data_IF_834706035159
#
_entry.id   IF_834706035159
#
_cell.length_a   1.000
_cell.length_b   1.000
_cell.length_c   1.000
_cell.angle_alpha   90.00
_cell.angle_beta   90.00
_cell.angle_gamma   90.00
#
_symmetry.space_group_name_H-M   'P 1'
#
loop_
_entity.id
_entity.type
_entity.pdbx_description
1 polymer ?
#
# COMPACT_ATOMS: atom_id res chain seq x y z
N UNK A 1 16.38 -3.95 23.09
CA UNK A 1 15.30 -3.97 22.74
C UNK A 1 15.28 -3.20 21.56
N UNK A 2 14.90 -2.37 20.23
CA UNK A 2 14.20 -1.81 20.02
C UNK A 2 12.76 -1.18 20.32
N UNK A 3 12.42 -0.32 21.51
CA UNK A 3 10.70 0.00 21.57
C UNK A 3 9.80 -0.37 21.12
N UNK A 4 8.81 0.09 21.35
CA UNK A 4 7.33 -0.18 20.54
C UNK A 4 7.30 0.42 19.24
N UNK A 5 7.04 0.24 18.08
CA UNK A 5 7.27 0.71 16.62
C UNK A 5 6.37 1.97 16.43
N UNK A 6 5.48 2.44 17.22
CA UNK A 6 4.65 3.61 17.57
C UNK A 6 5.72 4.38 18.40
N UNK A 7 6.53 4.39 18.91
CA UNK A 7 7.34 5.17 19.96
C UNK A 7 9.09 5.05 18.73
N UNK A 8 8.74 4.75 18.07
CA UNK A 8 9.65 4.75 16.86
C UNK A 8 9.91 6.07 16.12
N UNK A 9 9.51 7.55 16.61
CA UNK A 9 9.76 8.94 16.76
C UNK A 9 9.77 9.32 17.87
N UNK A 10 10.55 10.53 17.58
CA UNK A 10 10.72 11.44 19.60
C UNK A 10 11.18 12.43 18.96
N UNK A 11 10.69 13.72 19.52
CA UNK A 11 11.22 15.07 19.21
C UNK A 11 12.61 15.42 19.84
N UNK A 12 13.51 16.05 19.56
CA UNK A 12 14.76 16.60 19.94
C UNK A 12 14.77 17.35 20.36
N UNK A 13 13.88 18.40 19.16
CA UNK A 13 13.62 20.03 19.23
C UNK A 13 12.62 20.88 18.43
N UNK A 14 12.37 22.01 17.96
CA UNK A 14 11.25 21.78 16.78
C UNK A 14 11.51 21.58 15.58
N UNK A 15 12.86 21.72 15.52
CA UNK A 15 13.13 21.75 14.20
C UNK A 15 13.71 20.08 13.50
N UNK A 16 14.02 19.21 14.86
CA UNK A 16 14.58 17.49 14.59
C UNK A 16 13.91 16.73 15.62
N UNK A 17 14.04 14.96 14.57
CA UNK A 17 13.60 14.18 15.24
C UNK A 17 14.23 13.00 15.53
N UNK A 18 14.37 12.47 16.44
CA UNK A 18 14.95 10.78 16.54
C UNK A 18 14.09 10.02 16.11
N UNK A 19 14.50 9.37 14.84
CA UNK A 19 14.00 8.00 14.53
C UNK A 19 14.63 6.87 15.60
N UNK A 20 14.02 6.18 15.99
CA UNK A 20 14.28 5.10 16.95
C UNK A 20 15.77 5.52 17.76
N UNK A 21 17.00 4.74 17.50
CA UNK A 21 18.33 5.13 17.88
C UNK A 21 18.76 5.60 16.89
N UNK A 22 18.89 6.02 15.40
CA UNK A 22 19.50 5.21 14.32
C UNK A 22 19.30 6.85 13.65
N UNK A 23 18.38 7.67 13.20
CA UNK A 23 18.21 8.36 12.12
C UNK A 23 17.70 9.90 12.70
N UNK A 24 18.52 11.01 12.56
CA UNK A 24 17.77 12.29 12.80
C UNK A 24 17.48 12.61 11.56
N UNK A 25 16.07 13.55 11.57
CA UNK A 25 15.51 13.74 10.78
C UNK A 25 15.54 15.26 11.46
N UNK A 26 15.68 16.16 10.30
CA UNK A 26 15.79 17.80 10.56
C UNK A 26 15.10 18.33 9.62
N UNK A 27 14.55 19.63 9.79
CA UNK A 27 13.91 20.05 9.27
C UNK A 27 14.70 21.78 9.23
N UNK A 28 15.01 22.20 8.23
CA UNK A 28 16.04 23.47 7.94
C UNK A 28 15.27 24.18 6.74
N UNK A 29 15.63 25.53 7.23
CA UNK A 29 15.38 27.10 6.55
C UNK A 29 16.06 26.57 4.97
N UNK A 30 17.12 25.89 5.06
CA UNK A 30 17.82 25.70 4.06
C UNK A 30 18.89 24.81 4.18
N UNK A 31 19.37 23.63 2.95
CA UNK A 31 20.15 22.46 3.00
C UNK A 31 21.29 22.31 1.97
N UNK A 32 22.01 22.08 1.69
CA UNK A 32 22.72 21.73 -0.01
C UNK A 32 22.14 21.06 -0.92
N UNK A 33 22.03 20.10 -0.18
CA UNK A 33 21.57 18.75 -0.78
C UNK A 33 20.05 17.84 0.53
N UNK A 34 19.17 18.12 -0.10
CA UNK A 34 18.14 18.08 0.78
C UNK A 34 17.13 17.13 0.43
N UNK A 35 16.88 16.22 1.40
CA UNK A 35 16.11 14.97 1.02
C UNK A 35 14.71 15.27 0.37
N UNK A 36 14.52 15.98 0.98
CA UNK A 36 13.20 16.78 0.06
C UNK A 36 13.10 18.86 0.52
N UNK A 37 12.00 19.14 -0.16
CA UNK A 37 11.83 20.43 -0.21
C UNK A 37 10.54 20.34 0.15
N UNK A 38 9.68 20.75 1.24
CA UNK A 38 8.57 21.14 1.47
C UNK A 38 7.44 22.45 0.45
N UNK A 39 6.04 22.27 0.33
CA UNK A 39 5.60 23.51 -0.09
C UNK A 39 5.67 24.43 0.39
N UNK A 40 5.93 24.90 1.74
CA UNK A 40 6.52 25.98 2.94
C UNK A 40 7.87 26.03 2.68
N UNK A 41 8.72 25.40 1.67
CA UNK A 41 10.05 26.01 1.68
C UNK A 41 11.11 25.47 2.55
N UNK A 42 10.92 24.64 3.69
CA UNK A 42 11.54 23.74 4.49
C UNK A 42 12.29 22.80 3.86
N UNK A 43 13.93 22.26 3.96
CA UNK A 43 14.51 21.50 3.68
C UNK A 43 14.83 20.33 4.54
N UNK A 44 14.20 19.44 4.26
CA UNK A 44 14.18 18.41 5.11
C UNK A 44 15.32 17.23 5.18
N UNK A 45 16.62 17.03 5.70
CA UNK A 45 17.48 15.91 5.73
C UNK A 45 17.52 14.95 6.19
N UNK A 46 18.12 13.90 6.67
CA UNK A 46 18.48 12.66 7.21
C UNK A 46 19.31 12.48 7.53
N UNK A 47 20.35 11.99 8.79
CA UNK A 47 21.59 11.28 8.88
C UNK A 47 21.86 10.56 10.12
N UNK A 48 22.18 9.66 10.10
CA UNK A 48 23.03 8.98 11.18
C UNK A 48 22.69 9.37 12.94
N UNK A 49 22.16 8.78 13.74
CA UNK A 49 22.26 9.27 14.98
C UNK A 49 23.82 9.49 15.33
N UNK A 50 24.23 10.60 16.41
CA UNK A 50 25.31 10.71 17.00
C UNK A 50 25.15 9.60 18.23
N UNK A 51 26.81 9.02 19.10
CA UNK A 51 27.30 8.96 19.89
C UNK A 51 27.83 9.71 20.96
N UNK A 52 27.10 10.17 22.33
CA UNK A 52 26.04 9.48 22.85
C UNK A 52 25.02 10.22 22.03
N UNK A 53 23.43 9.47 22.24
CA UNK A 53 22.14 10.00 21.05
C UNK A 53 21.86 11.01 21.79
N UNK A 54 21.01 11.91 21.29
CA UNK A 54 20.27 12.89 21.61
C UNK A 54 19.35 13.24 22.36
N UNK A 55 18.91 13.75 23.73
CA UNK A 55 17.73 13.53 24.27
C UNK A 55 16.62 13.59 23.73
N UNK A 56 15.71 12.85 23.87
CA UNK A 56 14.75 12.59 22.98
C UNK A 56 13.70 12.87 23.66
N UNK A 57 11.89 13.21 23.41
CA UNK A 57 11.15 13.05 24.21
C UNK A 57 10.23 12.58 23.23
N UNK A 58 8.69 12.34 23.76
CA UNK A 58 7.60 11.87 22.95
C UNK A 58 7.27 13.21 22.23
N UNK A 59 6.51 12.60 20.91
CA UNK A 59 6.22 14.28 20.05
C UNK A 59 5.04 14.71 21.21
N UNK A 60 5.50 16.28 21.08
CA UNK A 60 4.61 17.21 21.43
C UNK A 60 3.12 17.50 20.39
N UNK A 61 1.92 18.06 21.60
CA UNK A 61 1.03 18.17 20.27
C UNK A 61 1.39 19.40 19.88
N UNK A 62 1.57 20.48 19.43
CA UNK A 62 2.74 21.63 18.25
C UNK A 62 3.64 21.12 17.90
N UNK A 63 4.01 19.77 17.67
CA UNK A 63 4.77 19.30 16.64
C UNK A 63 4.40 19.28 15.47
N UNK A 64 5.47 19.59 14.24
CA UNK A 64 5.09 19.38 13.16
C UNK A 64 4.85 18.16 12.28
N UNK A 65 5.40 17.31 12.90
CA UNK A 65 4.88 15.64 12.65
C UNK A 65 3.95 15.17 13.69
N UNK A 66 3.35 14.87 13.11
CA UNK A 66 2.30 13.96 13.83
C UNK A 66 2.11 12.18 13.14
N UNK A 67 1.31 11.66 14.39
CA UNK A 67 1.18 10.27 14.09
C UNK A 67 -0.15 10.02 13.60
N UNK A 68 -0.16 9.63 12.10
CA UNK A 68 -1.57 9.63 11.63
C UNK A 68 -1.99 8.25 11.56
N UNK A 69 -1.10 7.16 11.18
CA UNK A 69 -1.27 5.62 11.30
C UNK A 69 -1.07 4.90 12.28
N UNK A 70 -1.73 3.95 12.88
CA UNK A 70 -0.93 3.22 13.89
C UNK A 70 -1.81 1.82 14.24
N UNK A 71 -0.87 1.14 14.19
CA UNK A 71 -1.39 -0.31 14.04
C UNK A 71 -0.24 -1.04 15.12
N UNK A 72 -0.37 -0.67 16.33
CA UNK A 72 0.60 -1.09 16.93
C UNK A 72 2.08 -1.55 16.92
N UNK A 73 2.62 -2.40 16.88
CA UNK A 73 3.79 -2.98 16.66
C UNK A 73 4.18 -3.10 15.68
N UNK A 74 2.92 -3.11 14.45
CA UNK A 74 3.31 -3.91 13.35
C UNK A 74 3.52 -3.15 12.50
N UNK A 75 3.13 -1.48 12.48
CA UNK A 75 3.20 -0.15 11.62
C UNK A 75 2.97 0.70 11.85
N UNK A 76 3.32 1.73 12.24
CA UNK A 76 3.43 2.91 12.35
C UNK A 76 3.62 4.30 10.97
N UNK A 77 2.60 5.12 10.37
CA UNK A 77 2.91 6.18 9.64
C UNK A 77 2.86 7.75 10.34
N UNK A 78 3.98 8.43 10.34
CA UNK A 78 4.19 9.87 10.32
C UNK A 78 3.69 10.88 9.33
N UNK A 79 3.17 11.99 9.52
CA UNK A 79 2.86 12.51 8.70
C UNK A 79 4.31 14.11 8.85
N UNK A 80 4.91 14.00 8.17
CA UNK A 80 5.79 15.32 7.60
C UNK A 80 5.37 16.26 6.61
N UNK A 81 4.12 16.76 6.59
CA UNK A 81 3.67 17.59 5.73
C UNK A 81 3.88 16.94 4.19
N UNK A 82 4.57 17.30 3.75
CA UNK A 82 5.14 16.97 1.85
C UNK A 82 5.16 15.53 1.73
N UNK A 83 5.52 14.84 2.95
CA UNK A 83 6.11 13.40 3.15
C UNK A 83 5.37 12.60 4.08
N UNK A 84 5.84 11.28 4.20
CA UNK A 84 4.95 10.45 5.22
C UNK A 84 6.24 9.38 5.43
N UNK A 85 6.75 9.31 6.41
CA UNK A 85 7.59 8.48 7.31
C UNK A 85 7.04 7.20 7.43
N UNK A 86 6.87 6.07 7.04
CA UNK A 86 6.48 4.85 7.73
C UNK A 86 7.45 4.27 8.16
N UNK A 87 7.05 3.18 9.59
CA UNK A 87 8.13 2.30 10.23
C UNK A 87 7.38 1.70 10.39
N UNK A 88 7.65 0.26 9.36
CA UNK A 88 6.65 -1.02 9.61
C UNK A 88 8.09 -2.01 10.26
N UNK A 89 7.54 -3.52 11.02
CA UNK A 89 7.90 -4.88 11.19
C UNK A 89 8.66 -4.93 9.56
N UNK A 90 10.18 -5.71 9.87
CA UNK A 90 10.10 -6.43 8.41
C UNK A 90 9.07 -7.77 7.73
N UNK A 91 8.96 -7.64 6.82
CA UNK A 91 8.60 -8.67 6.32
C UNK A 91 9.15 -10.49 6.78
N UNK A 92 8.72 -11.54 7.01
CA UNK A 92 8.99 -12.69 7.15
C UNK A 92 9.55 -13.40 6.10
N UNK A 93 8.63 -13.11 4.89
CA UNK A 93 9.31 -13.40 3.43
C UNK A 93 10.36 -12.10 3.18
N UNK A 94 11.79 -12.72 3.42
CA UNK A 94 12.73 -11.88 3.14
C UNK A 94 13.10 -11.44 0.95
N UNK A 95 12.65 -12.66 0.34
CA UNK A 95 12.47 -12.97 -1.02
C UNK A 95 11.22 -12.32 -1.66
N UNK A 96 10.73 -11.21 -1.19
CA UNK A 96 9.40 -10.86 -1.94
C UNK A 96 9.85 -9.36 -2.51
N UNK A 97 9.28 -8.74 -3.83
CA UNK A 97 9.61 -7.15 -3.89
C UNK A 97 9.59 -6.37 -3.08
N UNK A 98 10.53 -5.36 -2.26
CA UNK A 98 9.93 -4.61 -1.61
C UNK A 98 9.38 -3.66 -2.08
N UNK A 99 8.27 -2.84 -1.52
CA UNK A 99 7.47 -1.39 -2.17
C UNK A 99 8.58 -0.40 -3.14
N UNK A 100 9.58 -0.08 -2.32
CA UNK A 100 10.51 0.89 -2.66
C UNK A 100 11.25 0.49 -4.09
N UNK A 101 11.85 -0.88 -4.49
CA UNK A 101 11.85 -1.40 -5.79
C UNK A 101 10.52 -1.38 -6.63
N UNK A 102 9.35 -1.58 -6.61
CA UNK A 102 8.43 -1.05 -7.04
C UNK A 102 8.45 0.36 -7.52
N UNK A 103 8.24 0.61 -7.14
CA UNK A 103 7.98 2.84 -6.58
C UNK A 103 9.30 3.34 -7.80
N UNK A 104 10.46 2.23 -7.68
CA UNK A 104 12.07 2.65 -8.37
C UNK A 104 11.17 2.18 -9.77
N UNK A 105 10.90 0.79 -9.98
CA UNK A 105 10.32 0.21 -11.30
C UNK A 105 9.47 1.20 -12.37
N UNK A 106 8.37 1.60 -11.53
CA UNK A 106 7.26 2.31 -11.79
C UNK A 106 7.63 4.10 -12.39
N UNK A 107 9.07 4.63 -11.05
CA UNK A 107 9.15 5.70 -11.87
C UNK A 107 10.07 5.72 -13.02
N UNK A 108 10.64 5.18 -13.31
CA UNK A 108 10.89 4.96 -14.98
C UNK A 108 10.05 4.79 -16.06
N UNK A 109 8.56 5.07 -16.19
CA UNK A 109 7.28 4.34 -16.59
C UNK A 109 6.80 5.75 -16.73
N UNK A 110 5.79 6.18 -17.76
CA UNK A 110 4.61 6.86 -18.34
C UNK A 110 3.12 6.43 -17.67
N UNK A 111 2.53 6.92 -16.91
CA UNK A 111 1.31 6.59 -16.45
C UNK A 111 0.50 7.46 -15.94
N UNK A 112 -0.71 7.68 -16.05
CA UNK A 112 -1.94 8.85 -15.76
C UNK A 112 -2.50 8.83 -14.48
N UNK A 113 -1.79 8.75 -13.60
CA UNK A 113 -1.90 8.92 -12.52
C UNK A 113 -1.09 9.31 -11.26
N UNK A 114 -0.88 10.51 -10.06
CA UNK A 114 0.26 9.96 -9.05
C UNK A 114 0.41 8.61 -8.22
N UNK A 115 1.95 8.84 -7.73
CA UNK A 115 2.11 7.64 -7.09
C UNK A 115 3.12 8.63 -5.87
N UNK A 116 3.45 7.41 -4.88
CA UNK A 116 4.74 7.86 -3.85
C UNK A 116 5.75 8.10 -4.22
N UNK A 117 6.81 8.93 -4.16
CA UNK A 117 7.99 8.57 -4.42
C UNK A 117 9.09 8.07 -3.58
N UNK A 118 9.67 7.62 -3.48
CA UNK A 118 10.64 6.92 -3.19
C UNK A 118 11.82 8.17 -2.18
N UNK A 119 11.58 8.84 -1.13
CA UNK A 119 12.53 9.82 -0.92
C UNK A 119 13.87 9.16 0.12
N UNK A 120 13.48 8.28 1.06
CA UNK A 120 14.21 7.58 1.84
C UNK A 120 14.12 6.02 2.14
N UNK A 121 15.04 5.53 2.04
CA UNK A 121 14.39 3.16 2.54
C UNK A 121 15.78 3.24 2.87
N UNK A 122 15.89 2.70 4.24
CA UNK A 122 16.80 1.70 5.32
C UNK A 122 15.41 0.55 5.60
N UNK A 123 16.86 -0.55 5.93
CA UNK A 123 16.28 -1.61 6.54
C UNK A 123 17.15 -1.48 7.92
N UNK A 124 16.90 -1.95 9.09
CA UNK A 124 17.88 -2.08 10.31
C UNK A 124 17.05 -3.32 11.49
N UNK A 125 17.73 -4.15 11.71
CA UNK A 125 17.04 -5.07 12.56
C UNK A 125 16.03 -5.70 11.71
N UNK A 126 15.17 -5.69 12.52
CA UNK A 126 13.46 -6.43 12.00
C UNK A 126 12.94 -5.21 11.72
N UNK A 127 13.18 -3.98 11.01
CA UNK A 127 12.31 -2.80 10.96
C UNK A 127 12.58 -2.46 9.52
N UNK A 128 11.80 -1.84 9.02
CA UNK A 128 11.62 -1.00 7.76
C UNK A 128 11.57 0.78 8.12
N UNK A 129 12.20 1.29 7.61
CA UNK A 129 12.14 2.57 7.74
C UNK A 129 12.19 3.27 6.20
N UNK A 130 10.94 4.11 5.99
CA UNK A 130 10.35 4.52 4.61
C UNK A 130 9.95 5.91 4.52
N UNK A 131 10.68 6.32 3.64
CA UNK A 131 10.49 8.12 3.60
C UNK A 131 9.42 8.41 2.15
N UNK A 132 8.57 8.30 1.99
CA UNK A 132 7.92 8.70 0.39
C UNK A 132 7.26 9.99 0.71
N UNK A 133 7.31 10.66 -0.87
CA UNK A 133 6.64 11.91 -0.83
C UNK A 133 5.23 11.38 -0.79
N UNK A 134 4.16 12.66 -0.30
CA UNK A 134 2.63 12.84 0.17
C UNK A 134 2.04 12.40 -1.57
N UNK A 135 0.73 11.46 -1.68
CA UNK A 135 0.17 11.75 -2.47
C UNK A 135 -1.16 12.77 -2.09
N UNK A 136 -1.72 13.79 -3.07
CA UNK A 136 -2.68 14.24 -2.46
C UNK A 136 -3.84 13.84 -2.32
N UNK A 137 -4.84 14.80 -1.49
CA UNK A 137 -6.08 14.03 -1.16
C UNK A 137 -6.45 13.32 -0.02
N UNK A 138 -7.98 12.88 -0.42
CA UNK A 138 -8.09 11.89 0.93
C UNK A 138 -7.94 10.37 0.96
N UNK A 139 -8.35 9.70 1.77
CA UNK A 139 -8.47 8.18 0.94
C UNK A 139 -10.08 8.11 0.58
N UNK A 140 -9.85 6.85 -0.13
CA UNK A 140 -12.00 6.57 -0.82
C UNK A 140 -12.56 6.20 0.77
N UNK A 141 -11.82 5.71 1.14
CA UNK A 141 -12.63 5.08 2.54
C UNK A 141 -12.95 6.18 3.65
N UNK A 142 -11.96 7.55 3.42
CA UNK A 142 -12.61 8.52 4.14
C UNK A 142 -13.93 9.16 3.30
N UNK A 143 -13.60 9.33 1.89
CA UNK A 143 -14.21 10.45 1.50
C UNK A 143 -15.51 9.81 0.94
N UNK A 144 -15.44 8.49 0.52
CA UNK A 144 -16.85 7.82 0.44
C UNK A 144 -18.40 8.47 0.59
N UNK A 145 -18.66 8.55 1.78
CA UNK A 145 -19.43 8.84 2.59
C UNK A 145 -20.33 10.42 2.17
N UNK A 146 -18.78 10.82 1.82
CA UNK A 146 -19.47 12.76 1.67
C UNK A 146 -19.76 12.75 -0.10
N UNK A 147 -19.64 11.79 -0.73
CA UNK A 147 -19.22 11.62 -2.45
C UNK A 147 -21.20 11.57 -2.77
N UNK A 148 -21.44 12.30 -3.54
CA UNK A 148 -22.68 12.14 -4.69
C UNK A 148 -22.37 10.58 -5.77
N UNK A 149 -23.36 10.22 -5.99
CA UNK A 149 -23.18 8.98 -7.08
C UNK A 149 -22.52 9.12 -8.39
N UNK A 150 -22.48 10.48 -9.03
CA UNK A 150 -21.67 10.75 -9.87
C UNK A 150 -20.03 10.91 -9.68
N UNK A 151 -19.80 11.52 -8.28
CA UNK A 151 -18.28 11.65 -8.22
C UNK A 151 -17.92 9.89 -7.51
N UNK A 152 -18.72 9.27 -6.89
CA UNK A 152 -18.44 7.59 -7.16
C UNK A 152 -18.10 6.55 -8.25
N UNK A 153 -18.73 7.45 -9.10
CA UNK A 153 -18.43 6.84 -10.44
C UNK A 153 -17.34 7.54 -11.36
N UNK A 154 -16.82 7.87 -11.17
CA UNK A 154 -15.91 8.87 -11.46
C UNK A 154 -14.97 8.55 -11.06
N UNK A 155 -14.79 8.28 -9.77
CA UNK A 155 -13.52 7.38 -9.12
C UNK A 155 -13.44 5.61 -9.24
N UNK A 156 -14.50 5.24 -9.22
CA UNK A 156 -14.77 3.79 -9.98
C UNK A 156 -14.33 3.39 -11.26
N UNK A 157 -14.39 4.67 -11.92
CA UNK A 157 -14.31 4.65 -13.47
C UNK A 157 -12.89 4.89 -13.92
N UNK A 158 -12.24 5.80 -12.95
CA UNK A 158 -10.72 6.16 -12.79
C UNK A 158 -10.09 5.15 -12.38
N UNK A 159 -10.42 4.31 -11.21
CA UNK A 159 -9.40 3.01 -10.67
C UNK A 159 -9.58 2.15 -11.96
N UNK A 160 -10.88 1.48 -12.53
CA UNK A 160 -10.63 0.71 -13.57
C UNK A 160 -10.10 1.29 -14.88
N UNK A 161 -9.71 2.28 -15.13
CA UNK A 161 -8.54 2.97 -16.05
C UNK A 161 -7.11 3.16 -16.16
N UNK A 162 -6.99 2.82 -14.71
CA UNK A 162 -5.89 2.58 -13.95
C UNK A 162 -5.21 1.14 -14.09
N UNK A 163 -6.14 0.41 -13.46
CA UNK A 163 -5.76 -1.20 -13.93
C UNK A 163 -5.73 -1.75 -15.03
N UNK A 164 -6.42 -1.18 -16.40
CA UNK A 164 -6.39 -1.52 -17.41
C UNK A 164 -4.45 -0.90 -17.79
N UNK A 165 -4.39 0.46 -17.67
CA UNK A 165 -3.28 1.24 -17.89
C UNK A 165 -2.17 0.07 -17.22
N UNK A 166 -2.29 -0.36 -15.71
CA UNK A 166 -1.21 -1.23 -15.20
C UNK A 166 -0.92 -2.43 -16.16
N UNK A 167 -2.19 -3.18 -16.50
CA UNK A 167 -2.26 -4.50 -17.06
C UNK A 167 -1.36 -4.75 -18.97
N UNK A 168 -1.00 -3.30 -18.83
CA UNK A 168 -0.15 -3.06 -20.69
C UNK A 168 0.97 -3.96 -20.16
N UNK A 169 1.89 -3.49 -19.26
CA UNK A 169 3.16 -4.31 -18.37
C UNK A 169 2.71 -5.99 -18.28
N UNK A 170 3.45 -6.92 -19.21
CA UNK A 170 3.05 -8.12 -18.76
C UNK A 170 4.33 -8.76 -18.72
N UNK A 171 4.69 -10.50 -18.02
CA UNK A 171 5.85 -11.39 -17.76
C UNK A 171 5.25 -12.16 -17.84
N UNK A 172 6.09 -13.03 -18.46
CA UNK A 172 5.91 -14.64 -18.43
C UNK A 172 6.02 -15.60 -17.17
N UNK A 173 6.40 -14.41 -16.58
CA UNK A 173 6.42 -15.28 -14.63
C UNK A 173 5.49 -14.73 -13.91
N UNK A 174 4.45 -15.57 -12.55
CA UNK A 174 4.31 -14.78 -11.67
C UNK A 174 5.07 -14.36 -10.29
N UNK A 175 5.56 -13.18 -10.41
CA UNK A 175 6.35 -12.34 -9.93
C UNK A 175 6.61 -10.80 -9.40
N UNK A 176 7.16 -10.50 -8.85
CA UNK A 176 7.21 -9.09 -8.82
C UNK A 176 8.17 -8.21 -10.13
N UNK A 177 8.36 -6.85 -9.82
CA UNK A 177 9.26 -6.24 -10.70
C UNK A 177 10.87 -6.92 -11.14
N UNK A 178 10.91 -6.93 -10.49
CA UNK A 178 12.17 -7.86 -10.09
C UNK A 178 12.75 -9.29 -9.99
N UNK A 179 11.70 -10.15 -10.24
CA UNK A 179 12.12 -11.25 -10.88
C UNK A 179 11.80 -11.73 -9.13
N UNK A 180 11.62 -11.27 -7.65
CA UNK A 180 11.47 -11.74 -6.69
C UNK A 180 10.14 -12.18 -6.39
N UNK A 181 9.55 -12.78 -5.13
CA UNK A 181 8.29 -13.47 -5.61
C UNK A 181 7.50 -12.40 -5.00
N UNK A 182 6.27 -12.66 -5.92
CA UNK A 182 4.90 -11.24 -5.57
C UNK A 182 4.36 -12.03 -4.26
N UNK A 183 3.99 -11.03 -3.71
CA UNK A 183 3.63 -10.96 -2.29
C UNK A 183 1.78 -10.95 -2.31
N UNK A 184 1.39 -11.72 -2.35
CA UNK A 184 -0.33 -12.20 -2.64
C UNK A 184 -0.73 -13.56 -1.75
N UNK A 185 -0.44 -13.49 -0.31
CA UNK A 185 -1.75 -14.19 0.61
C UNK A 185 -2.86 -14.69 0.42
N UNK A 186 -3.73 -13.62 -0.26
CA UNK A 186 -5.36 -13.76 -0.23
C UNK A 186 -5.45 -14.94 -1.35
N UNK A 187 -4.29 -15.18 -2.41
CA UNK A 187 -4.32 -16.49 -3.50
C UNK A 187 -4.76 -17.67 -2.78
N UNK A 188 -4.34 -18.24 -1.88
CA UNK A 188 -4.48 -18.99 -0.74
C UNK A 188 -4.74 -18.34 1.02
N UNK A 189 -5.80 -17.83 1.77
CA UNK A 189 -5.88 -17.04 2.75
C UNK A 189 -5.54 -18.06 3.68
N UNK A 190 -5.85 -19.48 4.12
CA UNK A 190 -5.69 -20.69 4.67
C UNK A 190 -4.61 -21.72 4.48
N UNK A 191 -3.45 -21.10 3.65
CA UNK A 191 -2.69 -21.87 4.25
C UNK A 191 -1.83 -21.90 4.73
N UNK A 192 -1.20 -23.14 5.60
CA UNK A 192 -0.80 -23.19 6.63
C UNK A 192 0.20 -23.79 6.82
N UNK A 193 1.34 -23.30 6.59
CA UNK A 193 2.56 -22.23 6.82
C UNK A 193 1.73 -21.22 5.22
N UNK A 194 2.20 -20.02 5.63
CA UNK A 194 2.00 -19.06 4.43
C UNK A 194 2.88 -19.61 3.08
N UNK A 195 2.09 -20.46 1.78
CA UNK A 195 3.34 -20.89 1.13
C UNK A 195 3.11 -19.88 -0.24
N UNK A 196 4.13 -18.66 -0.03
CA UNK A 196 3.61 -17.67 -1.78
C UNK A 196 4.60 -18.21 -2.90
N UNK A 197 5.46 -19.46 -2.82
CA UNK A 197 6.27 -19.58 -3.91
C UNK A 197 5.79 -19.26 -5.02
N UNK A 198 6.67 -19.27 -6.00
CA UNK A 198 5.38 -18.96 -7.52
C UNK A 198 4.50 -20.28 -8.23
N UNK A 199 5.65 -21.83 -7.59
CA UNK A 199 5.42 -23.49 -7.81
C UNK A 199 3.57 -23.06 -7.23
N UNK A 200 3.79 -22.45 -5.87
CA UNK A 200 2.16 -22.68 -5.41
C UNK A 200 1.60 -21.80 -5.85
N UNK A 201 1.38 -20.48 -6.08
CA UNK A 201 0.57 -19.61 -6.27
C UNK A 201 0.46 -20.21 -7.86
N UNK A 202 1.21 -20.57 -8.82
CA UNK A 202 0.86 -21.28 -9.98
C UNK A 202 -0.17 -22.35 -10.08
N UNK A 203 -0.08 -23.33 -9.25
CA UNK A 203 -0.90 -24.32 -8.70
C UNK A 203 -2.04 -23.79 -8.50
N UNK A 204 -2.19 -22.83 -7.55
CA UNK A 204 -3.48 -21.86 -7.00
C UNK A 204 -4.19 -21.54 -8.19
N UNK A 205 -3.57 -21.10 -9.30
CA UNK A 205 -4.41 -20.50 -10.33
C UNK A 205 -4.63 -21.47 -11.14
N UNK A 206 -4.00 -22.31 -11.66
CA UNK A 206 -4.75 -23.72 -12.47
C UNK A 206 -5.54 -24.14 -12.00
N UNK A 207 -5.94 -24.66 -10.46
CA UNK A 207 -6.65 -25.32 -9.70
C UNK A 207 -7.96 -24.15 -9.86
N UNK A 208 -7.79 -22.89 -10.22
CA UNK A 208 -9.11 -21.85 -10.25
C UNK A 208 -9.09 -21.65 -11.91
N UNK A 209 -8.70 -22.57 -12.76
CA UNK A 209 -9.02 -22.27 -14.06
C UNK A 209 -8.48 -20.92 -14.81
N UNK A 210 -7.76 -20.09 -14.20
CA UNK A 210 -6.88 -19.44 -14.55
C UNK A 210 -6.07 -19.21 -16.20
N UNK A 211 -5.74 -18.23 -16.76
CA UNK A 211 -4.85 -18.45 -17.77
C UNK A 211 -3.18 -18.00 -17.44
N UNK A 212 -2.36 -18.45 -17.71
CA UNK A 212 -1.14 -18.94 -17.43
C UNK A 212 -0.31 -18.79 -18.42
N UNK A 213 -0.82 -18.13 -19.51
CA UNK A 213 -0.10 -17.88 -20.83
C UNK A 213 0.69 -16.64 -20.80
N UNK A 214 0.21 -15.56 -19.74
CA UNK A 214 0.83 -14.32 -19.96
C UNK A 214 0.27 -13.82 -18.54
N UNK A 215 1.33 -12.91 -17.77
CA UNK A 215 1.07 -12.18 -16.12
C UNK A 215 1.19 -10.91 -16.32
N UNK A 216 0.11 -10.14 -16.38
CA UNK A 216 -0.27 -8.55 -16.26
C UNK A 216 0.20 -8.03 -14.63
N UNK A 217 0.90 -6.74 -14.99
CA UNK A 217 1.11 -6.05 -13.82
C UNK A 217 -0.03 -5.93 -13.58
N UNK A 218 -0.42 -5.60 -12.08
CA UNK A 218 -1.50 -5.17 -11.00
C UNK A 218 -1.19 -4.65 -9.82
N UNK A 219 -1.49 -3.83 -9.35
CA UNK A 219 -1.59 -3.39 -7.66
C UNK A 219 -1.34 -4.32 -6.69
N UNK A 220 -2.79 -5.28 -7.35
CA UNK A 220 -2.93 -6.02 -6.13
C UNK A 220 -3.66 -5.74 -4.96
N UNK A 221 -3.38 -4.65 -4.32
CA UNK A 221 -4.01 -4.42 -3.11
C UNK A 221 -4.88 -2.57 -3.52
N UNK A 222 -5.83 -2.70 -4.47
CA UNK A 222 -6.62 -1.61 -4.32
C UNK A 222 -7.80 -1.51 -3.07
N UNK A 223 -7.69 -1.23 -2.02
CA UNK A 223 -8.26 -1.24 -1.04
C UNK A 223 -8.66 0.43 -1.05
N UNK A 224 -10.09 0.69 -0.26
CA UNK A 224 -10.22 2.11 -0.27
C UNK A 224 -9.46 3.04 0.51
N UNK A 225 -8.60 2.71 1.17
CA UNK A 225 -7.23 2.92 2.06
C UNK A 225 -6.39 3.26 1.47
N UNK A 226 -6.04 2.39 0.52
CA UNK A 226 -4.71 3.00 -0.92
C UNK A 226 -5.19 3.84 -2.29
N UNK A 227 -6.14 4.34 -1.80
CA UNK A 227 -6.90 4.73 -3.31
C UNK A 227 -7.27 6.86 -2.96
N UNK A 228 -6.50 7.55 -3.00
CA UNK A 228 -6.35 8.67 -2.44
C UNK A 228 -7.04 9.47 -4.00
N UNK A 229 -7.86 10.50 -3.22
CA UNK A 229 -8.77 11.09 -3.89
C UNK A 229 -8.83 12.69 -3.91
N UNK A 230 -8.37 13.31 -4.93
CA UNK A 230 -8.32 15.18 -4.64
C UNK A 230 -10.09 15.78 -5.08
N UNK A 231 -10.85 15.23 -4.21
CA UNK A 231 -11.66 16.27 -4.38
C UNK A 231 -12.25 18.04 -4.19
N UNK A 232 -11.25 18.43 -3.91
CA UNK A 232 -11.07 19.86 -3.71
C UNK A 232 -10.65 20.84 -5.05
N UNK A 233 -9.77 19.78 -5.81
CA UNK A 233 -9.00 20.53 -7.01
C UNK A 233 -9.59 19.66 -8.13
N UNK A 234 -8.79 18.66 -8.67
CA UNK A 234 -9.41 17.80 -9.89
C UNK A 234 -9.66 17.16 -9.78
N UNK A 235 -10.03 16.22 -9.07
CA UNK A 235 -11.14 15.25 -8.67
C UNK A 235 -9.64 13.91 -9.18
N UNK A 236 -8.86 13.54 -9.03
CA UNK A 236 -7.45 13.11 -9.58
C UNK A 236 -7.79 12.17 -8.62
N UNK A 237 -7.14 10.96 -8.77
CA UNK A 237 -6.99 9.61 -8.35
C UNK A 237 -5.19 9.24 -8.33
N UNK A 238 -5.15 9.11 -6.87
CA UNK A 238 -3.65 8.86 -6.64
C UNK A 238 -3.92 7.47 -6.17
N UNK A 239 -2.44 6.41 -6.09
CA UNK A 239 -2.85 5.01 -5.58
C UNK A 239 -1.71 5.38 -4.32
N UNK A 240 -1.43 4.38 -3.60
CA UNK A 240 -0.22 4.14 -2.45
C UNK A 240 -0.88 2.79 -2.40
N UNK A 241 0.72 2.39 -1.49
CA UNK A 241 0.80 0.94 -0.43
C UNK A 241 1.17 0.20 -1.71
N UNK A 242 2.26 0.16 -2.13
CA UNK A 242 2.93 -0.79 -3.52
C UNK A 242 3.49 -1.71 -3.27
N UNK A 243 2.96 -2.47 -1.88
CA UNK A 243 3.65 -3.79 -1.24
C UNK A 243 3.93 -5.21 -2.00
N UNK A 244 2.37 -4.79 -2.36
CA UNK A 244 1.52 -6.46 -3.20
C UNK A 244 1.98 -6.53 -4.45
N UNK A 245 2.31 -5.25 -5.39
CA UNK A 245 1.93 -4.98 -6.62
C UNK A 245 3.15 -6.30 -7.20
N UNK A 246 2.75 -6.38 -8.60
CA UNK A 246 3.35 -7.79 -9.26
C UNK A 246 2.50 -8.13 -10.33
N UNK A 247 3.05 -9.20 -11.28
CA UNK A 247 2.74 -9.70 -12.31
C UNK A 247 1.77 -10.91 -11.84
N UNK A 248 -0.12 -11.14 -12.10
CA UNK A 248 -0.74 -12.11 -11.49
C UNK A 248 -1.49 -12.53 -13.01
N UNK A 249 -1.85 -13.45 -12.74
CA UNK A 249 -3.13 -14.00 -13.81
C UNK A 249 -4.19 -12.83 -14.00
N UNK A 250 -4.71 -12.25 -15.33
CA UNK A 250 -5.54 -11.30 -16.02
C UNK A 250 -6.99 -11.58 -14.98
N UNK A 251 -7.45 -12.65 -14.49
CA UNK A 251 -8.50 -13.20 -13.90
C UNK A 251 -7.88 -12.59 -12.59
N UNK A 252 -7.25 -12.65 -11.76
CA UNK A 252 -6.95 -12.54 -10.49
C UNK A 252 -6.87 -10.62 -10.29
N UNK A 253 -7.00 -10.33 -11.09
CA UNK A 253 -6.79 -8.75 -11.45
C UNK A 253 -8.42 -8.71 -10.85
N UNK A 254 -9.44 -8.88 -11.50
CA UNK A 254 -10.95 -8.33 -10.77
C UNK A 254 -11.41 -9.71 -9.45
N UNK A 255 -10.86 -10.74 -9.57
CA UNK A 255 -11.43 -11.29 -8.50
C UNK A 255 -10.77 -11.29 -7.38
N UNK A 256 -9.77 -10.93 -7.16
CA UNK A 256 -9.47 -10.10 -5.92
C UNK A 256 -9.57 -9.29 -5.88
N UNK A 257 -9.99 -8.17 -6.28
CA UNK A 257 -10.85 -6.64 -6.25
C UNK A 257 -12.47 -7.49 -5.46
N UNK A 258 -12.93 -8.48 -6.10
CA UNK A 258 -14.56 -8.90 -6.75
C UNK A 258 -14.80 -10.02 -4.73
N UNK A 259 -13.18 -10.19 -4.59
CA UNK A 259 -13.92 -11.92 -3.42
C UNK A 259 -13.49 -11.41 -2.60
N UNK A 260 -12.06 -10.46 -1.92
CA UNK A 260 -10.95 -9.94 -1.12
C UNK A 260 -11.55 -9.22 -0.04
N UNK A 261 -12.14 -9.25 1.08
CA UNK A 261 -12.51 -8.57 2.47
C UNK A 261 -11.38 -7.43 2.66
N UNK A 262 -10.63 -7.27 2.42
CA UNK A 262 -9.21 -6.66 3.00
C UNK A 262 -10.00 -5.16 1.12
N UNK A 263 -10.49 -5.37 0.44
CA UNK A 263 -11.39 -4.59 -0.57
C UNK A 263 -12.28 -3.74 0.08
N UNK A 264 -13.47 -4.21 1.26
CA UNK A 264 -14.06 -3.50 2.04
C UNK A 264 -13.54 -2.21 2.83
N UNK A 265 -14.55 -1.63 2.65
CA UNK A 265 -14.66 0.14 4.01
C UNK A 265 -14.19 -0.86 5.09
N UNK A 266 -13.47 0.01 5.59
CA UNK A 266 -13.04 0.15 7.20
C UNK A 266 -13.72 0.65 8.34
N UNK A 267 -15.13 1.26 7.96
CA UNK A 267 -15.29 2.01 9.23
C UNK A 267 -16.16 2.22 10.16
N UNK A 268 -15.24 2.52 11.29
CA UNK A 268 -15.72 2.48 12.62
C UNK A 268 -17.75 2.51 12.58
N UNK A 269 -18.03 1.88 13.50
CA UNK A 269 -19.26 1.71 13.83
C UNK A 269 -20.10 1.74 12.94
N UNK A 270 -20.12 1.04 11.79
CA UNK A 270 -20.69 0.40 10.82
C UNK A 270 -20.97 -1.16 10.94
N UNK A 271 -21.68 -2.18 10.67
CA UNK A 271 -21.40 -3.47 10.99
C UNK A 271 -20.87 -3.99 9.77
N UNK A 272 -20.16 -5.08 10.11
CA UNK A 272 -18.75 -5.61 8.93
C UNK A 272 -19.61 -6.41 7.94
N UNK A 273 -21.30 -6.85 8.00
CA UNK A 273 -21.33 -6.99 7.90
C UNK A 273 -23.00 -6.33 6.72
N UNK A 274 -22.92 -4.91 6.66
CA UNK A 274 -24.06 -3.91 6.11
C UNK A 274 -23.42 -3.96 4.58
N UNK A 275 -24.44 -4.07 3.43
CA UNK A 275 -23.75 -4.24 2.36
C UNK A 275 -23.53 -2.91 1.40
N UNK A 276 -23.52 -1.83 2.36
CA UNK A 276 -22.29 -0.56 2.18
C UNK A 276 -20.77 -0.62 2.28
N UNK A 277 -20.60 -1.54 3.13
CA UNK A 277 -19.09 -2.34 3.32
C UNK A 277 -18.65 -2.30 1.98
N UNK A 278 -19.36 -3.25 1.05
CA UNK A 278 -19.07 -3.82 0.16
C UNK A 278 -18.89 -2.60 -1.23
N UNK A 279 -19.96 -1.96 -1.10
CA UNK A 279 -20.08 -0.52 -2.03
C UNK A 279 -18.88 -0.33 -3.03
N UNK A 280 -17.86 -0.26 -2.48
CA UNK A 280 -16.17 0.22 -3.56
C UNK A 280 -16.11 -1.11 -4.26
N UNK A 281 -15.68 -2.00 -3.60
CA UNK A 281 -15.09 -3.53 -4.56
C UNK A 281 -15.86 -3.79 -5.56
N UNK A 282 -17.59 -3.67 -5.31
CA UNK A 282 -18.24 -4.26 -6.16
C UNK A 282 -18.79 -3.10 -7.24
N UNK A 283 -18.57 -2.13 -6.57
CA UNK A 283 -18.37 -1.48 -8.59
C UNK A 283 -17.46 -1.04 -9.30
N UNK A 284 -16.11 -1.02 -8.73
CA UNK A 284 -15.09 -1.05 -9.61
C UNK A 284 -14.64 -2.78 -10.08
N UNK A 285 -15.28 -3.73 -9.43
CA UNK A 285 -15.54 -5.23 -10.09
C UNK A 285 -16.11 -5.07 -11.25
N UNK A 286 -17.77 -4.16 -11.29
CA UNK A 286 -18.89 -4.27 -12.23
C UNK A 286 -17.60 -3.11 -13.09
N UNK A 287 -17.15 -2.29 -12.93
CA UNK A 287 -15.94 -1.48 -14.32
C UNK A 287 -15.10 -2.13 -15.05
N UNK A 288 -14.39 -2.95 -14.18
CA UNK A 288 -13.24 -4.05 -14.48
C UNK A 288 -14.08 -5.09 -16.05
N UNK A 289 -15.64 -5.43 -15.19
CA UNK A 289 -15.99 -6.59 -16.64
C UNK A 289 -16.15 -5.37 -17.44
N UNK A 290 -16.58 -4.42 -17.56
CA UNK A 290 -16.87 -3.45 -18.88
C UNK A 290 -15.42 -3.00 -19.54
N UNK A 291 -14.00 -3.39 -18.85
CA UNK A 291 -12.69 -3.14 -19.99
C UNK A 291 -12.57 -4.28 -20.19
N UNK A 292 -13.14 -5.83 -19.92
CA UNK A 292 -13.23 -7.02 -20.10
C UNK A 292 -11.88 -7.92 -19.31
N UNK A 293 -11.97 -7.34 -18.19
CA UNK A 293 -11.16 -8.06 -17.11
C UNK A 293 -11.97 -9.46 -16.32
N UNK A 294 -11.38 -10.79 -17.12
CA UNK A 294 -12.15 -11.90 -16.51
C UNK A 294 -12.61 -12.46 -15.16
N UNK A 295 -12.48 -13.08 -14.82
CA UNK A 295 -12.49 -13.47 -13.25
C UNK A 295 -13.26 -15.03 -13.12
N UNK A 296 -12.80 -15.37 -11.38
CA UNK A 296 -12.97 -16.66 -11.21
C UNK A 296 -13.70 -16.72 -10.13
N UNK A 297 -14.04 -15.76 -9.76
CA UNK A 297 -14.85 -15.36 -8.31
C UNK A 297 -15.57 -16.69 -7.78
N UNK A 298 -16.50 -17.45 -8.55
CA UNK A 298 -17.54 -18.34 -7.66
C UNK A 298 -16.57 -19.71 -7.42
N UNK A 299 -15.06 -19.91 -8.48
CA UNK A 299 -14.08 -20.48 -7.76
C UNK A 299 -13.48 -20.17 -6.54
N UNK A 300 -12.94 -19.06 -7.33
CA UNK A 300 -12.36 -18.85 -5.38
C UNK A 300 -13.14 -18.71 -4.61
N UNK A 301 -14.19 -18.07 -4.09
CA UNK A 301 -15.26 -18.29 -3.12
C UNK A 301 -15.68 -19.61 -2.73
N UNK A 302 -15.93 -20.57 -3.27
CA UNK A 302 -16.22 -22.21 -2.78
C UNK A 302 -14.72 -22.45 -2.42
N UNK A 303 -13.69 -22.47 -2.95
CA UNK A 303 -12.34 -22.71 -2.71
C UNK A 303 -12.01 -22.27 -1.56
N UNK A 304 -11.89 -21.15 -0.96
CA UNK A 304 -12.11 -20.23 -0.30
C UNK A 304 -12.81 -20.89 1.25
N UNK A 305 -14.02 -21.25 0.88
CA UNK A 305 -14.86 -21.58 2.08
C UNK A 305 -14.74 -23.23 2.30
N UNK A 306 -14.58 -23.86 1.32
CA UNK A 306 -13.75 -25.60 1.31
C UNK A 306 -12.62 -25.56 2.36
N UNK A 307 -12.07 -24.40 1.79
CA UNK A 307 -10.37 -24.27 2.85
C UNK A 307 -10.51 -23.73 4.45
N UNK A 308 -11.65 -23.03 4.40
CA UNK A 308 -11.62 -22.66 6.03
C UNK A 308 -12.42 -23.89 7.15
N UNK A 309 -13.33 -24.55 5.99
CA UNK A 309 -13.97 -25.76 6.56
C UNK A 309 -12.86 -27.19 6.92
N UNK A 310 -11.70 -27.07 6.33
CA UNK A 310 -10.90 -27.79 6.76
C UNK A 310 -9.98 -27.58 7.88
N UNK A 311 -9.97 -26.47 8.61
CA UNK A 311 -9.36 -25.77 9.34
C UNK A 311 -10.29 -25.85 10.87
N UNK A 312 -11.64 -25.64 10.32
CA UNK A 312 -12.59 -26.22 11.36
C UNK A 312 -13.06 -27.23 12.11
N UNK A 313 -12.29 -28.36 11.77
CA UNK A 313 -12.50 -30.29 11.63
C UNK A 313 -11.32 -29.99 12.54
#
# INVERSE_FOLDING_TARGET
MPGHVRDSLKEIDEHSWLIDDKLILRRLPSAQDPLWKDSNGWHFTISDAPSPLPNAKPLSPDSPVKLVYDVGDASVVFDLGDALLRVKKRHEFRDITPEHVTLRWLADREFSFPIPKTLYYTEDNDRIYFIVSRVPGRSIDEAWREMNDEQKQRCVSRVAEICNELSAWTSEYITGVDGARVFDPWLDMFANPIDISPENLLRNCEHLKMDLSTFVFNHNDLGPTNVMVDLDHSCEIGIVDWEMAGFVPREWVRTKLAGCGAMDFCWKGVDPNDPSMKEWRVRVAQQLQNYGFPEVLEAYLRWTEERKNQLTK
#
